data_IF_382565972615
#
_entry.id   IF_382565972615
#
_cell.length_a   1.000
_cell.length_b   1.000
_cell.length_c   1.000
_cell.angle_alpha   90.00
_cell.angle_beta   90.00
_cell.angle_gamma   90.00
#
_symmetry.space_group_name_H-M   'P 1'
#
loop_
_entity.id
_entity.type
_entity.pdbx_description
1 polymer ?
#
# COMPACT_ATOMS: atom_id res chain seq x y z
N UNK A 1 20.97 11.47 -22.82
CA UNK A 1 21.42 10.99 -21.86
C UNK A 1 20.14 10.17 -21.00
N UNK A 2 20.32 8.65 -21.68
CA UNK A 2 19.28 7.62 -21.16
C UNK A 2 19.50 7.18 -19.70
N UNK A 3 20.89 7.63 -19.68
CA UNK A 3 21.51 6.91 -18.00
C UNK A 3 20.58 8.55 -16.59
N UNK A 4 19.79 9.28 -17.24
CA UNK A 4 19.20 10.34 -16.55
C UNK A 4 18.28 10.21 -16.25
N UNK A 5 17.27 9.00 -17.09
CA UNK A 5 16.07 8.73 -17.45
C UNK A 5 16.02 7.53 -16.19
N UNK A 6 14.81 8.08 -14.89
CA UNK A 6 14.80 7.22 -14.20
C UNK A 6 13.47 6.74 -14.06
N UNK A 7 12.94 6.29 -15.63
CA UNK A 7 12.03 5.72 -15.72
C UNK A 7 12.36 4.30 -16.02
N UNK A 8 12.46 3.32 -15.22
CA UNK A 8 12.74 2.09 -15.14
C UNK A 8 11.26 1.45 -15.33
N UNK A 9 10.95 1.56 -16.69
CA UNK A 9 9.92 0.72 -17.00
C UNK A 9 9.88 -0.88 -17.03
N UNK A 10 9.26 -1.62 -16.23
CA UNK A 10 9.06 -3.01 -16.53
C UNK A 10 9.20 -3.23 -18.04
N UNK A 11 9.25 -4.16 -18.53
CA UNK A 11 8.95 -4.87 -19.82
C UNK A 11 7.35 -5.23 -20.12
N UNK A 12 6.80 -4.87 -20.57
CA UNK A 12 5.59 -5.36 -20.93
C UNK A 12 5.60 -6.80 -20.44
N UNK A 13 4.13 -7.55 -20.19
CA UNK A 13 4.06 -8.98 -19.79
C UNK A 13 2.41 -9.18 -20.03
N UNK A 14 2.41 -10.30 -21.21
CA UNK A 14 1.19 -11.26 -20.81
C UNK A 14 0.47 -12.04 -20.30
N UNK A 15 -0.25 -11.37 -19.66
CA UNK A 15 -1.51 -12.01 -18.15
C UNK A 15 -1.97 -13.40 -19.03
N UNK A 16 -1.60 -14.38 -18.31
CA UNK A 16 -2.66 -15.70 -18.66
C UNK A 16 -4.33 -15.15 -18.37
N UNK A 17 -4.56 -15.84 -18.97
CA UNK A 17 -6.03 -16.22 -18.65
C UNK A 17 -6.40 -16.74 -17.06
N UNK A 18 -7.06 -15.23 -16.52
CA UNK A 18 -7.44 -15.80 -14.98
C UNK A 18 -6.54 -15.06 -14.24
N UNK A 19 -5.21 -14.65 -14.85
CA UNK A 19 -4.16 -13.83 -14.07
C UNK A 19 -4.73 -12.40 -13.55
N UNK A 20 -3.81 -12.07 -12.25
CA UNK A 20 -4.30 -11.48 -11.63
C UNK A 20 -3.44 -10.32 -11.47
N UNK A 21 -2.86 -8.80 -11.45
CA UNK A 21 -2.37 -7.82 -11.40
C UNK A 21 -2.27 -7.82 -10.33
N UNK A 22 -1.28 -7.66 -9.00
CA UNK A 22 -1.14 -7.11 -7.94
C UNK A 22 -0.26 -5.85 -8.02
N UNK A 23 -1.15 -4.79 -7.41
CA UNK A 23 -0.31 -3.46 -7.40
C UNK A 23 -0.23 -3.29 -6.13
N UNK A 24 1.17 -2.93 -5.73
CA UNK A 24 1.46 -3.07 -4.06
C UNK A 24 2.01 -1.73 -4.12
N UNK A 25 2.04 -0.96 -3.00
CA UNK A 25 3.11 0.22 -2.34
C UNK A 25 2.23 0.83 -1.28
N UNK A 26 2.78 2.12 -0.94
CA UNK A 26 2.37 2.97 0.17
C UNK A 26 1.24 3.70 -0.97
N UNK A 27 0.66 4.75 -0.27
CA UNK A 27 -0.28 5.91 -0.78
C UNK A 27 -1.02 5.95 -1.65
N UNK A 28 -1.34 4.66 -2.16
CA UNK A 28 -2.25 3.93 -3.47
C UNK A 28 -3.63 4.38 -3.72
N UNK A 29 -3.86 4.31 -2.61
CA UNK A 29 -5.53 5.13 -2.53
C UNK A 29 -5.77 5.86 -2.09
N UNK A 30 -7.17 6.37 -3.05
CA UNK A 30 -7.34 7.92 -2.75
C UNK A 30 -6.85 8.72 -3.77
N UNK A 31 -6.22 8.20 -5.20
CA UNK A 31 -5.95 8.28 -5.96
C UNK A 31 -6.70 8.67 -7.39
N UNK A 32 -7.68 7.91 -7.23
CA UNK A 32 -8.46 7.41 -8.54
C UNK A 32 -8.26 6.61 -9.39
N UNK A 33 -7.19 5.59 -8.71
CA UNK A 33 -6.82 4.42 -9.73
C UNK A 33 -8.08 3.27 -10.21
N UNK A 34 -7.98 2.25 -11.30
CA UNK A 34 -9.26 2.13 -11.74
C UNK A 34 -9.16 0.44 -11.52
N UNK A 35 -8.98 0.38 -9.92
CA UNK A 35 -8.40 -1.18 -9.69
C UNK A 35 -9.88 -1.81 -9.00
N UNK A 36 -9.90 -2.90 -9.35
CA UNK A 36 -11.15 -4.00 -9.09
C UNK A 36 -11.39 -4.51 -8.16
N UNK A 37 -10.53 -4.26 -7.04
CA UNK A 37 -10.21 -4.84 -5.89
C UNK A 37 -9.31 -4.00 -4.98
N UNK A 38 -9.32 -3.46 -3.85
CA UNK A 38 -8.47 -2.72 -2.86
C UNK A 38 -8.29 -3.00 -1.75
N UNK A 39 -7.33 -3.22 -1.25
CA UNK A 39 -6.68 -4.01 0.27
C UNK A 39 -6.19 -3.00 0.77
N UNK A 40 -6.47 -2.34 1.96
CA UNK A 40 -5.97 -1.78 2.89
C UNK A 40 -5.24 -2.13 3.96
N UNK A 41 -3.65 -2.61 4.23
CA UNK A 41 -3.12 -3.28 5.58
C UNK A 41 -3.20 -1.77 6.33
N UNK A 42 -4.08 -1.83 7.63
CA UNK A 42 -4.07 -1.60 9.10
C UNK A 42 -2.67 -1.81 9.72
N UNK A 43 -2.02 -0.55 9.45
CA UNK A 43 -1.37 -1.01 11.22
C UNK A 43 -1.51 0.42 11.95
N UNK A 44 -1.32 0.36 13.52
CA UNK A 44 -0.91 0.93 14.55
C UNK A 44 0.12 2.08 14.34
N UNK A 45 -0.22 3.11 14.68
CA UNK A 45 1.44 4.10 14.65
C UNK A 45 2.20 3.38 15.60
N UNK A 46 2.28 2.75 16.53
CA UNK A 46 2.77 2.21 17.13
C UNK A 46 3.21 0.78 16.34
N UNK A 47 2.89 0.08 16.21
CA UNK A 47 3.45 -0.92 14.61
C UNK A 47 4.30 -0.52 13.94
N UNK A 48 3.52 0.71 13.22
CA UNK A 48 4.73 1.41 12.43
C UNK A 48 6.06 1.95 12.76
N UNK A 49 5.96 2.62 13.74
CA UNK A 49 7.20 2.59 14.29
C UNK A 49 8.09 1.22 14.91
N UNK A 50 7.53 0.17 15.16
CA UNK A 50 8.16 -0.38 15.70
C UNK A 50 8.88 -1.15 14.58
N UNK A 51 8.08 -1.17 13.47
CA UNK A 51 8.66 -2.40 12.50
C UNK A 51 9.18 -1.55 10.55
N UNK A 52 9.27 -0.40 11.02
CA UNK A 52 9.76 0.29 10.01
C UNK A 52 11.22 0.68 10.36
N UNK A 53 12.30 0.27 9.55
CA UNK A 53 13.80 0.27 9.43
C UNK A 53 14.23 1.69 10.44
N UNK A 54 14.86 2.10 10.71
CA UNK A 54 15.72 3.33 11.20
C UNK A 54 15.97 4.23 9.90
N UNK A 55 16.42 3.38 8.56
CA UNK A 55 16.65 4.05 6.82
C UNK A 55 15.79 4.82 6.94
N UNK A 56 14.28 4.13 6.79
CA UNK A 56 13.11 4.26 6.38
C UNK A 56 11.75 5.18 7.29
N UNK A 57 12.45 5.10 8.49
CA UNK A 57 11.54 6.18 9.41
C UNK A 57 11.01 7.44 9.07
N UNK A 58 12.18 7.74 7.83
CA UNK A 58 11.19 9.55 7.44
C UNK A 58 9.94 9.32 6.82
N UNK A 59 9.35 8.07 6.67
CA UNK A 59 8.27 8.13 5.78
C UNK A 59 7.26 8.18 6.65
N UNK A 60 7.43 7.81 8.12
CA UNK A 60 6.21 7.73 9.05
C UNK A 60 5.06 8.51 9.43
N UNK A 61 5.82 10.09 9.07
CA UNK A 61 5.20 11.06 8.77
C UNK A 61 4.08 11.64 7.72
N UNK A 62 4.58 10.75 6.75
CA UNK A 62 4.06 10.55 5.21
C UNK A 62 2.42 9.92 5.56
N UNK A 63 2.71 8.56 6.12
CA UNK A 63 2.09 7.68 6.48
C UNK A 63 0.78 8.37 7.47
N UNK A 64 1.18 8.55 8.75
CA UNK A 64 0.38 9.30 9.92
C UNK A 64 -0.32 9.91 9.07
N UNK A 65 -0.21 11.21 8.09
CA UNK A 65 -0.63 12.12 7.37
C UNK A 65 -1.79 11.83 6.48
N UNK A 66 -0.99 10.32 5.75
CA UNK A 66 -2.01 9.60 4.44
C UNK A 66 -3.26 9.53 5.44
N UNK A 67 -2.72 8.61 6.44
CA UNK A 67 -4.16 8.12 7.48
C UNK A 67 -5.25 8.81 8.03
N UNK A 68 -5.02 10.24 8.35
CA UNK A 68 -5.74 10.99 8.57
C UNK A 68 -6.43 12.20 7.07
N UNK A 69 -5.45 12.13 6.29
CA UNK A 69 -6.30 13.58 5.39
C UNK A 69 -7.00 12.15 4.12
N UNK A 70 -6.50 11.22 3.78
CA UNK A 70 -7.19 10.21 3.10
C UNK A 70 -8.09 9.27 3.67
N UNK A 71 -8.17 8.65 4.77
CA UNK A 71 -8.94 7.81 5.59
C UNK A 71 -8.62 6.75 4.26
N UNK A 72 -7.78 5.89 3.81
CA UNK A 72 -7.85 4.62 3.21
C UNK A 72 -8.12 3.56 3.51
N UNK A 73 -8.71 3.54 4.90
CA UNK A 73 -9.31 2.42 5.38
C UNK A 73 -11.10 2.74 5.47
N UNK A 74 -11.78 4.04 4.80
CA UNK A 74 -12.82 4.55 4.21
C UNK A 74 -12.82 3.93 2.67
N UNK A 75 -11.82 4.30 2.04
CA UNK A 75 -11.67 3.88 0.70
C UNK A 75 -11.36 2.55 0.53
N UNK A 76 -10.85 1.77 1.19
CA UNK A 76 -10.44 0.57 0.58
C UNK A 76 -12.33 -0.77 0.72
N UNK A 77 -11.90 -1.63 -0.65
CA UNK A 77 -12.95 -2.49 -0.13
C UNK A 77 -12.99 -2.94 0.85
N UNK A 78 -11.64 -3.72 1.35
CA UNK A 78 -11.19 -4.63 2.22
C UNK A 78 -10.33 -4.05 3.42
N UNK A 79 -10.30 -3.76 4.35
CA UNK A 79 -9.13 -3.31 5.13
C UNK A 79 -8.90 -4.60 5.93
N UNK A 80 -7.54 -4.81 6.14
CA UNK A 80 -7.05 -5.84 7.30
C UNK A 80 -5.70 -5.12 7.96
N UNK A 81 -5.92 -5.54 9.52
CA UNK A 81 -5.34 -5.59 10.87
C UNK A 81 -4.36 -6.12 10.43
N UNK A 82 -2.79 -5.50 10.71
CA UNK A 82 -1.36 -6.06 9.95
C UNK A 82 -0.67 -5.41 11.18
N UNK A 83 -1.21 -5.19 12.76
CA UNK A 83 -0.22 -4.91 13.45
C UNK A 83 0.88 -6.44 13.70
N UNK A 84 0.52 -7.16 13.67
CA UNK A 84 1.40 -8.63 13.45
C UNK A 84 1.27 -9.34 12.14
N UNK A 85 2.43 -9.61 11.39
CA UNK A 85 2.37 -10.26 10.21
C UNK A 85 1.52 -11.93 9.91
N UNK A 86 1.78 -12.64 11.23
CA UNK A 86 1.53 -13.91 11.45
C UNK A 86 0.11 -14.11 11.88
N UNK A 87 -0.52 -13.22 12.15
CA UNK A 87 -2.30 -12.70 12.65
C UNK A 87 -3.03 -11.46 11.81
N UNK A 88 -2.80 -11.76 10.60
CA UNK A 88 -3.51 -10.74 10.11
C UNK A 88 -5.39 -10.91 10.64
N UNK A 89 -6.54 -10.00 10.45
CA UNK A 89 -7.39 -10.21 10.95
C UNK A 89 -8.23 -9.00 9.88
N UNK A 90 -9.17 -9.66 9.07
CA UNK A 90 -10.38 -8.57 8.62
C UNK A 90 -10.73 -8.47 8.88
N UNK A 91 -11.01 -6.57 9.08
CA UNK A 91 -11.84 -5.63 9.60
C UNK A 91 -13.43 -6.16 8.94
N UNK A 92 -14.12 -6.67 9.29
CA UNK A 92 -15.22 -7.12 8.17
C UNK A 92 -16.39 -5.75 7.96
N UNK A 93 -16.71 -5.88 6.52
CA UNK A 93 -17.51 -5.23 5.73
C UNK A 93 -19.17 -5.15 6.35
#
# INVERSE_FOLDING_TARGET
DAARDRATRAGYATLPQGGVLLLDGPLLLGKGLPLDLSVHLWLSSGALKRRTPAQDAWTLEALERYAEEIRPSDEADLVVRYDHPAHPALVGG
#
